data_IF_303487894643
#
_entry.id   IF_303487894643
#
_cell.length_a   1.000
_cell.length_b   1.000
_cell.length_c   1.000
_cell.angle_alpha   90.00
_cell.angle_beta   90.00
_cell.angle_gamma   90.00
#
_symmetry.space_group_name_H-M   'P 1'
#
loop_
_entity.id
_entity.type
_entity.pdbx_description
1 polymer ?
#
# COMPACT_ATOMS: atom_id res chain seq x y z
N UNK A 1 5.64 8.66 -22.26
CA UNK A 1 6.16 8.56 -20.84
C UNK A 1 6.82 9.56 -20.01
N UNK A 2 6.07 10.34 -18.83
CA UNK A 2 6.32 11.18 -18.48
C UNK A 2 6.75 11.31 -16.66
N UNK A 3 8.20 11.12 -17.33
CA UNK A 3 8.96 11.06 -15.74
C UNK A 3 8.29 12.42 -14.62
N UNK A 4 8.27 11.76 -13.48
CA UNK A 4 8.08 12.59 -11.86
C UNK A 4 9.15 11.99 -11.20
N UNK A 5 10.28 13.17 -10.85
CA UNK A 5 10.83 13.34 -9.74
C UNK A 5 10.50 14.24 -8.70
N UNK A 6 11.07 13.49 -7.42
CA UNK A 6 11.65 13.97 -6.14
C UNK A 6 11.99 13.43 -5.46
N UNK A 7 13.38 14.24 -5.03
CA UNK A 7 14.45 13.93 -4.27
C UNK A 7 14.17 14.45 -2.86
N UNK A 8 14.80 13.73 -1.44
CA UNK A 8 14.55 14.68 -0.35
C UNK A 8 15.61 13.11 0.62
N UNK A 9 16.49 14.30 0.85
CA UNK A 9 17.58 13.47 1.51
C UNK A 9 17.16 14.32 2.74
N UNK A 10 17.41 13.15 3.97
CA UNK A 10 17.09 13.49 5.32
C UNK A 10 18.15 12.70 6.35
N UNK A 11 18.85 13.14 6.91
CA UNK A 11 19.74 12.92 7.70
C UNK A 11 20.42 11.59 8.63
N UNK A 12 21.35 11.11 8.21
CA UNK A 12 21.74 10.14 9.47
C UNK A 12 21.37 10.93 10.76
N UNK A 13 20.98 10.02 11.57
CA UNK A 13 21.53 9.94 13.33
C UNK A 13 21.08 10.29 14.19
N UNK A 14 20.11 9.38 15.12
CA UNK A 14 20.10 9.82 16.39
C UNK A 14 20.28 7.88 16.91
N UNK A 15 21.14 7.79 17.88
CA UNK A 15 21.40 6.73 18.66
C UNK A 15 20.14 6.32 19.29
N UNK A 16 19.15 5.24 18.90
CA UNK A 16 18.62 4.03 19.26
C UNK A 16 18.10 3.23 18.73
N UNK A 17 17.90 2.01 19.05
CA UNK A 17 17.98 0.61 18.52
C UNK A 17 17.15 0.20 18.00
N UNK A 18 16.14 1.22 17.32
CA UNK A 18 15.02 1.22 16.85
C UNK A 18 14.76 2.35 15.90
N UNK A 19 14.61 2.72 14.52
CA UNK A 19 14.22 3.91 14.05
C UNK A 19 13.04 3.21 13.01
N UNK A 20 12.20 3.92 12.72
CA UNK A 20 10.45 4.02 12.13
C UNK A 20 10.69 4.69 11.16
N UNK A 21 10.80 4.16 9.56
CA UNK A 21 10.80 5.22 8.55
C UNK A 21 9.85 4.88 7.67
N UNK A 22 8.91 5.71 8.16
CA UNK A 22 7.15 5.96 7.08
C UNK A 22 8.04 7.10 5.71
N UNK A 23 7.43 6.70 4.64
CA UNK A 23 7.86 7.27 3.79
C UNK A 23 6.55 8.64 3.61
N UNK A 24 6.11 8.91 4.88
CA UNK A 24 5.60 9.99 4.83
C UNK A 24 3.74 10.36 4.50
N UNK A 25 3.18 8.90 4.01
CA UNK A 25 2.23 8.81 2.85
C UNK A 25 1.24 8.01 3.78
N UNK A 26 2.04 7.11 4.95
CA UNK A 26 1.30 6.79 6.00
C UNK A 26 0.29 5.43 6.43
N UNK A 27 -0.09 5.61 5.12
CA UNK A 27 -0.97 3.87 5.36
C UNK A 27 -0.22 3.09 4.69
N UNK A 28 -0.28 2.19 5.29
CA UNK A 28 0.48 0.54 5.17
C UNK A 28 -0.94 0.10 3.97
N UNK A 29 -0.47 -0.91 3.14
CA UNK A 29 -1.29 -1.19 1.88
C UNK A 29 -0.81 -2.80 2.10
N UNK A 30 -1.95 -3.46 1.73
CA UNK A 30 -1.76 -5.00 0.94
C UNK A 30 -2.13 -5.41 -0.13
N UNK A 31 -1.43 -6.24 -0.78
CA UNK A 31 -1.52 -6.82 -2.31
C UNK A 31 -1.69 -8.20 -2.04
N UNK A 32 -3.09 -8.55 -2.85
CA UNK A 32 -3.74 -9.99 -2.76
C UNK A 32 -4.47 -10.44 -4.13
N UNK A 33 -4.37 -11.56 -4.69
CA UNK A 33 -4.69 -11.71 -5.56
C UNK A 33 -6.35 -12.13 -5.74
N UNK A 34 -7.15 -11.71 -6.74
CA UNK A 34 -8.68 -11.80 -7.05
C UNK A 34 -8.71 -12.99 -6.87
N UNK A 35 -9.92 -13.97 -6.18
CA UNK A 35 -10.09 -15.35 -6.37
C UNK A 35 -10.88 -15.57 -7.86
N UNK A 36 -11.28 -14.63 -8.22
CA UNK A 36 -11.48 -14.72 -9.97
C UNK A 36 -11.29 -14.74 -10.68
N UNK A 37 -10.27 -13.68 -11.00
CA UNK A 37 -9.25 -13.56 -12.02
C UNK A 37 -8.00 -13.31 -12.10
N UNK A 38 -7.41 -13.26 -10.46
CA UNK A 38 -6.00 -13.68 -10.06
C UNK A 38 -5.50 -12.09 -10.61
N UNK A 39 -6.07 -11.67 -10.80
CA UNK A 39 -5.56 -9.93 -11.20
C UNK A 39 -5.54 -9.56 -9.57
N UNK A 40 -3.74 -9.11 -9.57
CA UNK A 40 -3.30 -7.89 -7.78
C UNK A 40 -4.47 -7.08 -8.11
N UNK A 41 -4.64 -7.31 -6.74
CA UNK A 41 -5.29 -5.37 -6.23
C UNK A 41 -4.81 -4.91 -4.88
N UNK A 42 -4.07 -4.03 -5.03
CA UNK A 42 -3.87 -3.22 -4.27
C UNK A 42 -4.67 -2.39 -3.26
N UNK A 43 -4.93 -2.42 -2.06
CA UNK A 43 -5.65 -1.07 -0.89
C UNK A 43 -5.17 -1.44 0.24
N UNK A 44 -5.23 0.09 0.88
CA UNK A 44 -5.32 0.78 2.00
C UNK A 44 -5.52 -0.48 3.12
N UNK A 45 -4.67 -0.66 4.61
CA UNK A 45 -4.92 -0.82 5.24
C UNK A 45 -5.78 -0.17 6.28
N UNK A 46 -7.03 -0.69 6.53
CA UNK A 46 -8.16 0.16 7.03
C UNK A 46 -9.34 -0.32 8.17
N UNK A 47 -9.02 -1.85 8.38
CA UNK A 47 -9.63 -2.61 9.24
C UNK A 47 -10.04 -3.21 8.13
N UNK A 48 -11.87 -3.76 7.86
CA UNK A 48 -12.56 -4.40 7.32
C UNK A 48 -13.44 -3.46 6.60
N UNK A 49 -12.95 -3.60 5.06
CA UNK A 49 -13.50 -3.43 3.86
C UNK A 49 -13.91 -3.93 2.97
N UNK A 50 -14.99 -3.67 1.93
CA UNK A 50 -15.34 -3.80 0.87
C UNK A 50 -14.40 -3.52 -0.24
N UNK A 51 -13.60 -4.34 -1.48
CA UNK A 51 -12.91 -4.11 -2.14
C UNK A 51 -13.81 -4.56 -3.43
N UNK A 52 -13.17 -3.85 -4.58
CA UNK A 52 -13.41 -3.94 -5.71
C UNK A 52 -12.74 -3.71 -6.66
N UNK A 53 -12.45 -5.35 -7.41
CA UNK A 53 -11.50 -5.79 -8.56
C UNK A 53 -11.91 -4.89 -9.84
N UNK A 54 -10.89 -4.03 -10.44
CA UNK A 54 -10.51 -3.69 -11.54
C UNK A 54 -10.79 -4.03 -12.69
N UNK A 55 -10.19 -5.35 -12.55
CA UNK A 55 -10.77 -5.99 -13.70
C UNK A 55 -11.97 -7.13 -14.57
N UNK A 56 -12.60 -7.82 -12.90
CA UNK A 56 -13.40 -8.38 -13.58
C UNK A 56 -14.60 -8.07 -12.21
N UNK A 57 -14.65 -6.59 -11.42
CA UNK A 57 -15.66 -6.16 -10.73
C UNK A 57 -16.44 -7.04 -9.57
N UNK A 58 -16.11 -8.27 -9.61
CA UNK A 58 -16.14 -9.01 -7.87
C UNK A 58 -15.94 -8.29 -6.52
N UNK A 59 -16.41 -8.28 -6.03
CA UNK A 59 -16.59 -7.53 -4.85
C UNK A 59 -16.49 -8.49 -3.65
N UNK A 60 -15.01 -8.34 -2.82
CA UNK A 60 -14.33 -9.21 -1.55
C UNK A 60 -14.53 -8.02 -0.22
N UNK A 61 -15.10 -9.09 0.95
CA UNK A 61 -14.32 -8.48 1.89
C UNK A 61 -13.35 -9.07 2.63
N UNK A 62 -12.39 -8.14 3.01
CA UNK A 62 -11.12 -7.97 3.62
C UNK A 62 -11.09 -7.30 4.99
N UNK A 63 -10.42 -7.76 5.56
CA UNK A 63 -10.26 -7.67 7.34
C UNK A 63 -8.72 -7.34 7.41
N UNK A 64 -8.17 -6.50 7.28
CA UNK A 64 -6.76 -5.68 7.40
C UNK A 64 -6.28 -5.05 8.78
#
# INVERSE_FOLDING_TARGET
GTAGANGGGGAAGTNGAYSFSGDGLGALRVTFPCPTCHQRIRVPVRGRMRVRCTLCRTVLECDT
#
